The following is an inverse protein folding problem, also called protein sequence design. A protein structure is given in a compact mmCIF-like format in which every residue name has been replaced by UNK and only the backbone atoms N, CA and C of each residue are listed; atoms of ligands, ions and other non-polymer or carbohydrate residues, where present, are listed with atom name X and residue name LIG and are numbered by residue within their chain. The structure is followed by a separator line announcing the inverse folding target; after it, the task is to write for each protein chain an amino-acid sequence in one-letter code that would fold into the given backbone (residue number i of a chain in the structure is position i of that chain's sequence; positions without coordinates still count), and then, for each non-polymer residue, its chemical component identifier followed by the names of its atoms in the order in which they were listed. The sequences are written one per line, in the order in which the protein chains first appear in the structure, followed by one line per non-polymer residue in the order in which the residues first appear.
data_IF_190360795412
#
_entry.id   IF_190360795412
#
_cell.length_a   1.000
_cell.length_b   1.000
_cell.length_c   1.000
_cell.angle_alpha   90.00
_cell.angle_beta   90.00
_cell.angle_gamma   90.00
#
_symmetry.space_group_name_H-M   'P 1'
#
loop_
_entity.id
_entity.type
_entity.pdbx_description
1 polymer ?
#
# COMPACT_ATOMS: atom_id res chain seq x y z
N UNK A 1 -1.19 -18.43 -1.66
CA UNK A 1 -0.61 -16.72 -0.59
C UNK A 1 0.53 -16.26 -1.45
N UNK A 2 0.30 -14.95 -1.65
CA UNK A 2 1.35 -13.90 -2.44
C UNK A 2 2.89 -13.69 -1.69
N UNK A 3 3.63 -14.82 -2.23
CA UNK A 3 5.49 -15.00 -2.00
C UNK A 3 5.94 -13.46 -1.68
N UNK A 4 6.58 -13.77 -0.58
CA UNK A 4 7.52 -12.27 -0.92
C UNK A 4 7.93 -11.75 -2.29
N UNK A 5 8.71 -12.72 -2.62
CA UNK A 5 9.74 -12.74 -4.20
C UNK A 5 8.64 -12.04 -5.35
N UNK A 6 7.34 -12.66 -5.19
CA UNK A 6 6.48 -11.67 -5.95
C UNK A 6 5.72 -10.24 -5.44
N UNK A 7 6.02 -9.82 -4.42
CA UNK A 7 5.89 -8.66 -3.64
C UNK A 7 7.18 -7.92 -4.02
N UNK A 8 8.23 -8.27 -4.01
CA UNK A 8 9.36 -7.49 -4.13
C UNK A 8 9.60 -7.53 -5.92
N UNK A 9 9.17 -8.32 -6.36
CA UNK A 9 8.87 -7.88 -8.43
C UNK A 9 7.54 -6.33 -8.64
N UNK A 10 6.64 -6.65 -7.87
CA UNK A 10 5.55 -5.36 -8.17
C UNK A 10 6.35 -4.43 -7.39
N UNK A 11 6.82 -4.63 -6.27
CA UNK A 11 7.81 -2.81 -5.78
C UNK A 11 8.73 -2.72 -7.02
N UNK A 12 9.14 -3.50 -7.46
CA UNK A 12 9.92 -2.80 -8.62
C UNK A 12 9.60 -2.31 -9.61
N UNK A 13 8.04 -2.70 -9.96
CA UNK A 13 7.38 -2.13 -10.91
C UNK A 13 6.71 -1.02 -10.85
N UNK A 14 6.54 -0.86 -9.50
CA UNK A 14 5.82 0.39 -8.83
C UNK A 14 6.83 1.45 -8.87
N UNK A 15 8.02 1.30 -8.26
CA UNK A 15 9.64 2.09 -8.61
C UNK A 15 9.57 2.88 -10.39
N UNK A 16 9.83 1.43 -10.93
CA UNK A 16 9.33 1.78 -12.66
C UNK A 16 8.33 2.69 -13.25
N UNK A 17 7.17 2.51 -12.77
CA UNK A 17 6.17 3.28 -13.15
C UNK A 17 6.11 4.82 -12.61
N UNK A 18 6.61 4.71 -11.44
CA UNK A 18 6.83 6.11 -10.63
C UNK A 18 7.54 7.24 -11.21
N UNK A 19 8.49 6.27 -11.51
CA UNK A 19 9.87 7.26 -12.21
C UNK A 19 9.46 7.80 -13.48
N UNK A 20 9.01 7.04 -13.95
CA UNK A 20 8.24 7.06 -15.53
C UNK A 20 7.18 8.43 -15.64
N UNK A 21 6.41 8.02 -14.84
CA UNK A 21 4.59 9.02 -14.65
C UNK A 21 4.60 10.15 -13.53
N UNK A 22 5.75 10.24 -13.11
CA UNK A 22 5.83 10.70 -11.48
C UNK A 22 4.65 10.73 -10.89
N UNK A 23 4.11 9.98 -11.00
CA UNK A 23 2.93 9.11 -9.96
C UNK A 23 2.72 7.70 -10.03
N UNK A 24 2.04 7.58 -9.62
CA UNK A 24 1.89 5.99 -8.83
C UNK A 24 -0.41 5.91 -9.17
N UNK A 25 -0.04 4.83 -9.71
CA UNK A 25 -1.94 4.27 -9.83
C UNK A 25 -1.95 3.02 -8.88
N UNK A 26 -2.91 3.22 -7.83
CA UNK A 26 -3.14 2.75 -6.46
C UNK A 26 -3.69 1.33 -7.23
N UNK A 27 -3.10 0.36 -7.03
CA UNK A 27 -3.83 -1.19 -7.07
C UNK A 27 -3.68 -2.02 -6.17
N UNK A 28 -5.12 -2.73 -6.31
CA UNK A 28 -4.85 -4.13 -5.74
C UNK A 28 -4.84 -4.88 -6.43
N UNK A 29 -4.13 -6.47 -5.67
CA UNK A 29 -3.95 -7.46 -5.99
C UNK A 29 -4.67 -8.24 -4.78
N UNK A 30 -6.12 -8.85 -5.31
CA UNK A 30 -6.93 -9.92 -4.42
C UNK A 30 -6.59 -11.49 -4.99
N UNK A 31 -5.59 -12.29 -3.72
CA UNK A 31 -6.06 -13.56 -4.20
C UNK A 31 -7.34 -14.41 -3.91
N UNK A 32 -7.98 -15.31 -4.81
CA UNK A 32 -8.91 -15.61 -4.34
C UNK A 32 -8.86 -17.37 -3.64
N UNK A 33 -9.90 -17.57 -3.31
CA UNK A 33 -10.04 -18.99 -2.70
C UNK A 33 -9.56 -19.94 -4.00
N UNK A 34 -9.79 -19.86 -5.20
CA UNK A 34 -9.87 -20.54 -5.91
C UNK A 34 -7.98 -20.41 -6.75
N UNK A 35 -7.32 -19.63 -5.98
CA UNK A 35 -5.78 -19.24 -6.39
C UNK A 35 -5.78 -18.44 -7.41
N UNK A 36 -6.82 -18.12 -7.53
CA UNK A 36 -7.22 -17.08 -9.15
C UNK A 36 -6.27 -15.87 -8.36
N UNK A 37 -5.59 -14.75 -8.97
CA UNK A 37 -5.29 -13.35 -8.79
C UNK A 37 -6.04 -12.38 -9.25
N UNK A 38 -6.74 -11.47 -9.07
CA UNK A 38 -7.90 -10.50 -9.42
C UNK A 38 -6.91 -9.41 -9.21
N UNK A 39 -6.79 -8.54 -10.26
CA UNK A 39 -5.95 -7.34 -10.05
C UNK A 39 -6.40 -6.26 -10.46
N UNK A 40 -6.94 -5.24 -10.02
CA UNK A 40 -8.15 -4.04 -9.39
C UNK A 40 -7.11 -2.46 -9.51
N UNK A 41 -7.34 -2.13 -10.41
CA UNK A 41 -7.31 -0.76 -10.38
C UNK A 41 -7.62 0.42 -10.49
N UNK A 42 -7.35 0.95 -9.04
CA UNK A 42 -8.04 1.89 -8.04
C UNK A 42 -7.86 3.57 -8.73
N UNK A 43 -8.68 3.50 -9.26
CA UNK A 43 -8.64 5.46 -10.39
C UNK A 43 -9.15 6.63 -9.88
N UNK A 44 -9.43 5.99 -8.71
CA UNK A 44 -10.69 6.30 -7.75
C UNK A 44 -9.91 7.22 -6.50
N UNK A 45 -10.08 8.13 -5.61
CA UNK A 45 -10.04 8.48 -4.30
C UNK A 45 -9.72 7.65 -3.34
N UNK A 46 -8.81 7.84 -2.22
CA UNK A 46 -9.45 7.07 -1.30
C UNK A 46 -10.59 6.60 -0.40
N UNK A 47 -11.09 7.45 -0.10
CA UNK A 47 -12.51 7.55 0.10
C UNK A 47 -13.66 6.31 -0.57
N UNK A 48 -13.17 6.62 -1.86
CA UNK A 48 -14.10 6.05 -2.77
C UNK A 48 -13.46 4.45 -2.55
N UNK A 49 -12.37 4.07 -2.99
CA UNK A 49 -12.24 2.64 -3.16
C UNK A 49 -11.57 1.58 -2.12
N UNK A 50 -11.30 2.35 -0.78
CA UNK A 50 -11.08 1.49 0.21
C UNK A 50 -12.58 1.10 1.18
N UNK A 51 -14.29 1.80 1.00
CA UNK A 51 -15.09 0.98 1.04
C UNK A 51 -15.31 -0.09 -0.10
N UNK A 52 -14.86 0.21 -1.58
CA UNK A 52 -15.45 -0.94 -2.25
C UNK A 52 -14.57 -2.01 -1.62
N UNK A 53 -13.38 -1.91 -1.64
CA UNK A 53 -12.45 -3.16 -1.15
C UNK A 53 -12.44 -3.60 -0.27
N UNK A 54 -13.51 -2.91 0.95
CA UNK A 54 -13.46 -3.55 2.25
C UNK A 54 -14.91 -4.18 1.56
N UNK A 55 -16.16 -4.11 1.00
CA UNK A 55 -17.01 -4.95 0.66
C UNK A 55 -16.95 -6.08 0.01
N UNK A 56 -15.79 -6.18 -0.64
CA UNK A 56 -15.39 -6.80 -2.11
C UNK A 56 -14.55 -8.11 -1.24
N UNK A 57 -13.54 -7.81 -0.07
CA UNK A 57 -13.28 -8.50 0.88
C UNK A 57 -14.14 -9.47 1.92
N UNK A 58 -14.89 -8.51 2.40
CA UNK A 58 -16.24 -9.14 2.74
C UNK A 58 -17.20 -10.59 2.41
N UNK A 59 -17.12 -10.17 1.04
CA UNK A 59 -17.80 -11.59 0.19
C UNK A 59 -17.28 -12.97 1.22
N UNK A 60 -16.03 -12.88 1.57
CA UNK A 60 -15.32 -14.56 1.64
C UNK A 60 -14.88 -15.07 0.59
N UNK A 61 -14.94 -14.43 -0.68
CA UNK A 61 -14.41 -15.32 -1.85
C UNK A 61 -12.43 -14.86 -1.80
N UNK A 62 -11.77 -14.21 -0.67
CA UNK A 62 -10.49 -13.71 -0.93
C UNK A 62 -9.74 -14.41 -0.01
N UNK A 63 -9.07 -14.83 0.15
CA UNK A 63 -7.58 -15.30 1.41
C UNK A 63 -6.83 -13.89 1.90
N UNK A 64 -6.34 -13.38 0.90
CA UNK A 64 -5.39 -12.47 0.96
C UNK A 64 -5.59 -11.06 -0.33
N UNK A 65 -4.82 -10.38 0.34
CA UNK A 65 -4.72 -8.84 -0.92
C UNK A 65 -3.60 -8.49 -0.43
N UNK A 66 -3.14 -7.84 -1.12
CA UNK A 66 -1.85 -6.51 -1.57
C UNK A 66 -2.37 -5.51 -2.12
N UNK A 67 -2.11 -4.43 -1.29
CA UNK A 67 -2.71 -3.20 -2.15
C UNK A 67 -1.31 -1.71 -1.98
N UNK A 68 -1.21 -1.40 -3.06
CA UNK A 68 -0.22 -0.54 -3.30
C UNK A 68 -0.75 0.76 -3.73
N UNK A 69 -0.65 1.46 -3.09
CA UNK A 69 -0.44 3.21 -3.37
C UNK A 69 0.38 4.01 -2.94
N UNK A 70 0.42 4.86 -3.38
CA UNK A 70 1.05 6.28 -2.81
C UNK A 70 0.47 7.19 -2.06
N UNK A 71 1.22 7.50 -0.66
CA UNK A 71 0.29 8.05 0.16
C UNK A 71 1.24 8.57 1.40
N UNK A 72 1.15 9.74 1.78
CA UNK A 72 2.04 10.32 3.02
C UNK A 72 2.52 9.16 4.41
N UNK A 73 3.21 9.31 5.01
CA UNK A 73 3.41 8.70 6.29
C UNK A 73 4.14 9.85 7.48
N UNK A 74 4.37 9.28 8.21
CA UNK A 74 5.43 9.89 9.51
C UNK A 74 5.17 8.78 10.48
N UNK A 75 6.43 8.38 11.14
CA UNK A 75 6.86 7.14 11.96
C UNK A 75 6.59 8.43 13.43
N UNK A 76 6.25 7.54 14.37
CA UNK A 76 5.73 7.85 15.58
C UNK A 76 6.22 6.57 16.77
N UNK A 77 7.13 7.16 17.49
CA UNK A 77 7.54 6.08 18.63
C UNK A 77 7.86 4.29 17.96
N UNK A 78 8.45 4.62 16.94
CA UNK A 78 8.85 3.34 15.81
C UNK A 78 7.45 2.45 15.38
N UNK A 79 6.12 3.03 15.79
CA UNK A 79 5.20 2.67 14.56
C UNK A 79 4.33 3.71 13.54
N UNK A 80 4.70 3.24 12.24
CA UNK A 80 4.64 4.01 11.18
C UNK A 80 2.97 3.99 11.20
N UNK A 81 2.63 5.52 10.75
CA UNK A 81 1.48 6.34 10.82
C UNK A 81 1.38 6.46 8.84
N UNK A 82 -0.01 5.82 8.33
CA UNK A 82 0.04 6.23 6.91
C UNK A 82 -1.23 6.57 6.47
N UNK A 83 -1.05 7.90 5.30
CA UNK A 83 -2.15 8.58 5.29
C UNK A 83 -3.44 9.43 6.57
N UNK A 84 -4.59 9.76 6.49
CA UNK A 84 -5.19 10.27 7.67
C UNK A 84 -5.19 11.63 7.47
N UNK A 85 -6.18 12.11 8.72
CA UNK A 85 -5.70 13.69 9.20
C UNK A 85 -5.24 14.39 9.12
N UNK A 86 -4.05 13.09 10.58
CA UNK A 86 -3.35 13.27 11.24
C UNK A 86 -1.75 13.89 10.56
N UNK A 87 -2.04 12.79 9.95
CA UNK A 87 -0.58 12.48 8.91
C UNK A 87 -0.74 13.63 8.23
N UNK A 88 -1.63 14.05 7.08
CA UNK A 88 -1.67 15.08 5.70
C UNK A 88 -1.21 16.44 6.78
N UNK A 89 -1.30 16.67 7.89
CA UNK A 89 -1.02 17.93 8.79
C UNK A 89 0.22 17.72 9.42
N UNK A 90 1.02 16.87 9.65
CA UNK A 90 2.40 16.66 10.25
C UNK A 90 3.31 17.54 9.19
N UNK A 91 4.04 18.27 9.59
CA UNK A 91 5.37 19.16 8.71
C UNK A 91 6.46 18.47 8.36
N UNK A 92 6.97 17.20 9.01
CA UNK A 92 7.58 15.86 8.94
C UNK A 92 7.25 14.88 8.19
N UNK A 93 6.20 14.64 7.56
CA UNK A 93 5.68 13.88 6.43
C UNK A 93 6.33 13.68 5.54
N UNK A 94 6.06 12.43 4.85
CA UNK A 94 6.96 11.85 4.21
C UNK A 94 6.08 11.00 2.74
N UNK A 95 6.78 11.52 1.50
CA UNK A 95 5.54 10.71 0.60
C UNK A 95 6.59 9.15 0.32
N UNK A 96 5.79 8.49 0.02
CA UNK A 96 6.02 6.79 0.33
C UNK A 96 5.11 6.18 -0.72
N UNK A 97 5.85 4.98 -1.41
CA UNK A 97 4.85 3.86 -1.86
C UNK A 97 4.51 3.22 -0.72
N UNK A 98 3.45 2.75 -1.10
CA UNK A 98 3.10 1.60 0.62
C UNK A 98 2.54 0.39 0.03
N UNK A 99 3.08 -0.39 0.21
CA UNK A 99 2.70 -2.00 -0.20
C UNK A 99 2.14 -2.74 1.44
N UNK A 100 1.12 -2.62 0.86
CA UNK A 100 0.29 -3.32 2.45
C UNK A 100 -0.07 -4.43 2.02
N UNK A 101 0.46 -6.03 2.74
CA UNK A 101 -0.20 -7.38 2.68
C UNK A 101 -1.09 -7.72 3.80
N UNK A 102 -2.07 -8.58 3.82
CA UNK A 102 -3.17 -8.94 4.82
C UNK A 102 -3.71 -10.33 4.32
N UNK A 103 -3.83 -11.38 5.24
CA UNK A 103 -4.47 -12.22 5.23
C UNK A 103 -5.56 -13.01 5.96
N UNK A 104 -6.13 -13.75 5.16
CA UNK A 104 -7.49 -13.72 6.20
C UNK A 104 -7.36 -14.21 7.65
N UNK A 105 -6.14 -14.84 7.86
CA UNK A 105 -5.97 -15.08 9.54
C UNK A 105 -5.16 -14.27 9.83
N UNK A 106 -5.49 -12.78 9.39
CA UNK A 106 -4.59 -11.66 10.31
C UNK A 106 -3.64 -11.33 10.32
N UNK A 107 -2.60 -12.23 9.69
CA UNK A 107 -1.36 -11.84 9.16
C UNK A 107 -1.19 -10.67 8.50
N UNK A 108 -0.41 -9.72 8.69
CA UNK A 108 -0.16 -8.30 7.94
C UNK A 108 1.12 -7.98 8.05
N UNK A 109 1.60 -7.29 6.71
CA UNK A 109 2.95 -6.36 6.56
C UNK A 109 2.77 -5.55 5.86
N UNK A 110 3.29 -4.36 6.29
CA UNK A 110 3.16 -2.93 5.87
C UNK A 110 4.90 -3.05 5.32
N UNK A 111 5.15 -2.86 3.71
CA UNK A 111 6.33 -1.73 3.64
C UNK A 111 6.27 -0.72 2.90
N UNK A 112 6.96 -0.07 3.12
CA UNK A 112 7.07 1.90 2.99
C UNK A 112 8.45 2.17 2.29
N UNK A 113 8.24 2.36 1.35
CA UNK A 113 9.53 2.82 0.23
C UNK A 113 9.22 4.31 0.55
N UNK A 114 9.65 4.96 1.27
CA UNK A 114 10.06 6.52 0.87
C UNK A 114 10.55 7.09 0.07
N UNK A 115 10.01 8.46 -0.52
CA UNK A 115 10.62 8.92 -1.70
C UNK A 115 10.84 10.47 -1.55
N UNK A 116 11.65 10.89 -2.30
CA UNK A 116 11.99 12.42 -2.41
C UNK A 116 11.81 12.99 -3.67
N UNK A 117 10.82 14.01 -3.69
CA UNK A 117 10.99 14.60 -4.78
C UNK A 117 11.62 15.61 -4.95
N UNK A 118 12.72 15.99 -6.38
CA UNK A 118 13.81 17.34 -6.28
C UNK A 118 13.20 17.72 -7.84
N UNK A 119 12.35 18.24 -8.16
CA UNK A 119 11.71 19.01 -9.35
C UNK A 119 11.59 17.79 -10.06
N UNK A 120 12.14 17.47 -11.04
CA UNK A 120 11.29 16.38 -11.92
C UNK A 120 12.03 15.01 -11.03
N UNK A 121 13.12 14.72 -10.71
CA UNK A 121 13.16 13.75 -10.21
C UNK A 121 13.16 13.10 -8.71
N UNK A 122 12.89 11.74 -8.48
CA UNK A 122 12.52 11.29 -7.82
C UNK A 122 13.67 10.52 -6.93
N UNK A 123 14.00 10.67 -5.67
CA UNK A 123 15.20 9.30 -5.00
C UNK A 123 14.21 8.99 -4.23
N UNK A 124 14.70 7.25 -4.34
CA UNK A 124 13.99 6.61 -3.04
C UNK A 124 14.88 6.19 -2.53
N UNK A 125 14.55 6.52 -0.57
CA UNK A 125 15.23 5.89 0.35
C UNK A 125 14.92 5.01 1.10
N UNK A 126 15.52 4.59 2.00
CA UNK A 126 15.55 3.19 2.33
C UNK A 126 14.39 2.79 2.69
N UNK A 127 14.07 1.66 2.93
CA UNK A 127 12.45 1.24 2.49
C UNK A 127 12.46 0.32 4.11
N UNK A 128 11.33 0.33 4.84
CA UNK A 128 11.11 -0.36 5.76
C UNK A 128 9.96 -0.61 5.58
N UNK A 129 10.13 -2.10 6.71
CA UNK A 129 8.82 -3.09 6.84
C UNK A 129 8.88 -3.25 8.34
N UNK A 130 7.15 -3.62 8.30
CA UNK A 130 6.76 -3.67 9.30
C UNK A 130 5.42 -4.53 10.05
N UNK A 131 5.34 -4.99 10.83
CA UNK A 131 3.87 -5.94 10.96
C UNK A 131 2.79 -5.07 11.82
N UNK A 132 3.34 -4.18 11.99
CA UNK A 132 2.54 -3.57 13.22
C UNK A 132 2.79 -1.93 12.71
N UNK A 133 0.98 -1.20 12.03
CA UNK A 133 1.46 -0.03 11.87
C UNK A 133 -0.45 1.17 11.78
N UNK A 134 -0.08 2.01 11.54
CA UNK A 134 -1.68 2.77 11.83
C UNK A 134 -1.75 3.56 10.77
N UNK A 135 -3.25 3.25 10.51
CA UNK A 135 -3.69 4.54 9.41
C UNK A 135 -5.31 3.33 8.75
N UNK A 136 -5.72 4.25 7.50
CA UNK A 136 -6.52 4.12 6.70
C UNK A 136 -6.67 2.78 5.92
N UNK A 137 -5.38 2.50 5.45
CA UNK A 137 -4.88 1.46 4.29
C UNK A 137 -5.64 0.20 4.77
N UNK A 138 -5.67 -0.55 6.39
CA UNK A 138 -5.82 -1.43 7.44
C UNK A 138 -7.28 -2.08 6.49
N UNK A 139 -7.46 -2.94 5.97
CA UNK A 139 -8.91 -2.71 5.64
C UNK A 139 -9.88 -4.33 6.19
N UNK A 140 -8.93 -5.08 6.25
CA UNK A 140 -9.34 -6.47 7.60
C UNK A 140 -8.90 -5.95 8.40
N UNK A 141 -9.52 -6.89 9.51
CA UNK A 141 -9.02 -7.09 10.92
C UNK A 141 -8.70 -8.07 11.56
#
# INVERSE_FOLDING_TARGET
MMEQEQINTLITIAKQNLLKDGSLTSVAFLEGRDKNLEIVALECDKEQFLPYLHKKLLSGAYKSYVLMVESWFVSRNETPKIDGFVVSEQKDRKEAIVVHFQDEIGRQRVTIIPFERNNKEITFLKEQSTDNFEGRFKIWR
#
